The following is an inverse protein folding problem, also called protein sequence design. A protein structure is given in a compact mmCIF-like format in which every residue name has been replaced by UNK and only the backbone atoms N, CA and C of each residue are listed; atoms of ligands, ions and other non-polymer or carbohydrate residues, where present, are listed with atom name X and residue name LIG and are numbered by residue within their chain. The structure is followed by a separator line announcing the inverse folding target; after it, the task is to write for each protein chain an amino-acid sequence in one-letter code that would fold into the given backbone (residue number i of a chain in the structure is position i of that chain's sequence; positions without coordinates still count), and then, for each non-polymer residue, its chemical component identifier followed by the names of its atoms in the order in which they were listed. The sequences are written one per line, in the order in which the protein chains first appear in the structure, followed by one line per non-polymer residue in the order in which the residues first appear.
data_IF_052855005475
#
_entry.id   IF_052855005475
#
_cell.length_a   1.000
_cell.length_b   1.000
_cell.length_c   1.000
_cell.angle_alpha   90.00
_cell.angle_beta   90.00
_cell.angle_gamma   90.00
#
_symmetry.space_group_name_H-M   'P 1'
#
loop_
_entity.id
_entity.type
_entity.pdbx_description
1 polymer ?
#
# COMPACT_ATOMS: atom_id res chain seq x y z
N UNK A 1 -17.91 -30.82 -0.47
CA UNK A 1 -18.20 -29.58 -0.79
C UNK A 1 -16.69 -29.18 -1.92
N UNK A 2 -16.90 -28.46 -3.27
CA UNK A 2 -15.78 -28.51 -4.32
C UNK A 2 -14.48 -27.59 -3.83
N UNK A 3 -13.65 -27.80 -5.05
CA UNK A 3 -11.90 -27.55 -4.47
C UNK A 3 -12.27 -25.64 -4.65
N UNK A 4 -12.91 -25.45 -5.45
CA UNK A 4 -13.01 -23.85 -5.71
C UNK A 4 -13.73 -22.80 -4.35
N UNK A 5 -14.48 -23.80 -3.84
CA UNK A 5 -14.96 -23.09 -2.95
C UNK A 5 -14.10 -23.28 -1.23
N UNK A 6 -13.14 -24.09 -1.30
CA UNK A 6 -11.96 -24.06 -0.31
C UNK A 6 -11.40 -23.15 -1.04
N UNK A 7 -10.76 -22.98 -2.01
CA UNK A 7 -9.73 -21.73 -2.25
C UNK A 7 -10.13 -20.37 -2.19
N UNK A 8 -11.46 -20.30 -2.08
CA UNK A 8 -11.80 -19.15 -1.95
C UNK A 8 -11.61 -18.56 -0.59
N UNK A 9 -11.85 -19.77 0.50
CA UNK A 9 -11.92 -19.59 1.79
C UNK A 9 -10.50 -19.38 2.52
N UNK A 10 -9.60 -20.15 1.50
CA UNK A 10 -8.13 -19.82 1.76
C UNK A 10 -7.87 -18.59 1.41
N UNK A 11 -7.83 -18.13 0.21
CA UNK A 11 -7.60 -16.62 -0.10
C UNK A 11 -8.13 -15.31 0.58
N UNK A 12 -9.57 -16.13 1.53
CA UNK A 12 -9.96 -14.65 2.43
C UNK A 12 -9.45 -14.85 3.99
N UNK A 13 -9.13 -15.95 4.58
CA UNK A 13 -8.25 -16.48 5.04
C UNK A 13 -6.40 -16.01 5.39
N UNK A 14 -6.02 -16.13 4.22
CA UNK A 14 -5.10 -15.09 4.07
C UNK A 14 -4.81 -13.68 3.82
N UNK A 15 -5.65 -13.35 3.48
CA UNK A 15 -6.66 -11.95 3.58
C UNK A 15 -6.60 -11.20 4.89
N UNK A 16 -7.31 -11.66 5.51
CA UNK A 16 -7.63 -11.41 7.09
C UNK A 16 -6.06 -11.42 7.70
N UNK A 17 -5.47 -12.86 7.56
CA UNK A 17 -4.09 -13.06 8.59
C UNK A 17 -3.15 -11.72 8.14
N UNK A 18 -3.59 -11.17 6.72
CA UNK A 18 -1.97 -10.10 6.19
C UNK A 18 -2.61 -9.21 7.00
N UNK A 19 -3.87 -8.77 6.80
CA UNK A 19 -4.65 -7.68 7.76
C UNK A 19 -4.00 -7.35 9.03
N UNK A 20 -3.99 -8.73 9.78
CA UNK A 20 -3.98 -8.45 11.43
C UNK A 20 -2.01 -8.39 11.53
N UNK A 21 -1.31 -8.73 10.66
CA UNK A 21 -0.11 -8.79 10.43
C UNK A 21 0.40 -7.70 10.42
N UNK A 22 -0.03 -6.81 9.54
CA UNK A 22 -0.12 -5.31 8.92
C UNK A 22 -0.69 -4.07 10.47
N UNK A 23 -1.25 -4.70 10.96
CA UNK A 23 -2.21 -3.93 12.24
C UNK A 23 -1.11 -4.48 13.51
N UNK A 24 -0.50 -5.39 13.74
CA UNK A 24 0.63 -5.53 14.75
C UNK A 24 1.81 -4.73 14.50
N UNK A 25 2.38 -4.88 13.11
CA UNK A 25 3.33 -4.34 12.54
C UNK A 25 3.31 -2.05 12.87
N UNK A 26 2.14 -2.07 12.67
CA UNK A 26 1.48 -0.55 12.90
C UNK A 26 1.53 -0.19 14.36
N UNK A 27 1.55 -1.31 15.31
CA UNK A 27 1.07 -1.20 16.45
C UNK A 27 2.67 -0.87 17.26
N UNK A 28 3.55 -2.28 16.97
CA UNK A 28 4.87 -2.51 17.01
C UNK A 28 6.33 -1.09 16.54
N UNK A 29 5.88 -0.55 15.45
CA UNK A 29 6.25 0.47 14.80
C UNK A 29 7.20 -0.05 14.08
N UNK A 30 7.98 -1.25 13.83
CA UNK A 30 9.04 -1.96 13.38
C UNK A 30 8.50 -3.50 12.64
N UNK A 31 9.34 -3.76 11.50
CA UNK A 31 9.11 -4.82 11.11
C UNK A 31 11.01 -5.05 10.20
N UNK A 32 10.97 -5.83 9.49
CA UNK A 32 12.07 -6.19 9.06
C UNK A 32 13.02 -5.39 7.85
N UNK A 33 11.93 -4.35 7.71
CA UNK A 33 11.97 -2.94 6.50
C UNK A 33 12.52 -1.81 7.43
N UNK A 34 12.34 -1.94 8.97
CA UNK A 34 12.74 -0.93 9.68
C UNK A 34 11.82 -0.42 10.72
N UNK A 35 11.96 0.84 11.31
CA UNK A 35 11.08 1.66 11.83
C UNK A 35 9.95 2.34 11.37
N UNK A 36 8.98 2.44 11.72
CA UNK A 36 7.90 3.03 10.96
C UNK A 36 7.35 4.07 11.66
N UNK A 37 8.30 5.45 10.98
CA UNK A 37 7.37 6.57 11.29
C UNK A 37 5.92 6.90 11.05
N UNK A 38 5.46 6.88 12.40
CA UNK A 38 3.76 6.91 12.61
C UNK A 38 3.13 8.82 11.62
N UNK A 39 4.03 9.46 11.67
CA UNK A 39 4.01 10.94 11.05
C UNK A 39 4.15 10.98 9.82
N UNK A 40 5.54 9.94 9.09
CA UNK A 40 5.72 10.23 7.98
C UNK A 40 4.12 9.49 7.01
N UNK A 41 4.12 8.11 8.32
CA UNK A 41 2.62 7.58 7.44
C UNK A 41 1.19 7.99 7.26
N UNK A 42 1.35 8.68 8.41
CA UNK A 42 -0.16 9.63 8.49
C UNK A 42 -0.54 11.11 7.43
N UNK A 43 1.07 11.52 7.36
CA UNK A 43 1.56 12.80 6.26
C UNK A 43 1.16 12.06 4.60
N UNK A 44 1.91 10.66 4.38
CA UNK A 44 1.64 10.31 3.04
C UNK A 44 0.58 9.80 2.95
N UNK A 45 -0.39 8.84 3.63
CA UNK A 45 -1.84 8.37 3.81
C UNK A 45 -3.16 9.56 3.60
N UNK A 46 -2.97 11.21 3.80
CA UNK A 46 -3.15 11.90 3.56
C UNK A 46 -3.32 12.48 2.67
N UNK A 47 -1.95 12.51 1.36
CA UNK A 47 -1.33 13.42 0.26
C UNK A 47 -1.70 11.89 -0.45
N UNK A 48 -1.99 11.08 -0.42
CA UNK A 48 -2.40 10.03 -1.28
C UNK A 48 -3.66 9.99 -1.49
N UNK A 49 -5.07 10.62 -0.72
CA UNK A 49 -5.94 10.71 -1.17
C UNK A 49 -6.40 11.89 -1.06
N UNK A 50 -5.22 12.84 -1.86
CA UNK A 50 -5.88 14.40 -2.01
C UNK A 50 -5.66 13.90 -3.94
N UNK A 51 -6.44 14.93 -4.83
CA UNK A 51 -6.20 14.85 -6.34
C UNK A 51 -5.53 14.58 -6.80
N UNK A 52 -5.03 13.42 -7.19
CA UNK A 52 -3.88 13.68 -7.82
C UNK A 52 -3.34 14.90 -8.76
N UNK A 53 -2.36 15.79 -8.63
CA UNK A 53 -1.88 16.83 -10.09
C UNK A 53 -1.51 16.24 -11.00
N UNK A 54 -0.79 15.38 -11.04
CA UNK A 54 -0.17 14.73 -12.11
C UNK A 54 -0.41 13.26 -12.36
N UNK A 55 -0.75 13.02 -13.52
CA UNK A 55 -0.85 11.87 -14.29
C UNK A 55 0.28 11.45 -15.15
N UNK A 56 1.19 10.11 -15.02
CA UNK A 56 2.35 9.91 -16.05
C UNK A 56 2.01 8.00 -16.69
N UNK A 57 1.96 8.14 -17.38
CA UNK A 57 1.75 6.40 -17.87
C UNK A 57 3.22 5.74 -18.58
N UNK A 58 3.80 6.49 -18.71
CA UNK A 58 5.02 6.21 -19.12
C UNK A 58 6.37 7.16 -19.17
N UNK A 59 7.49 6.84 -19.13
CA UNK A 59 8.79 7.34 -19.04
C UNK A 59 8.76 8.83 -19.69
N UNK A 60 7.94 9.06 -20.97
CA UNK A 60 8.15 10.05 -21.57
C UNK A 60 7.28 11.40 -21.20
N UNK A 61 5.79 10.57 -20.82
CA UNK A 61 5.14 11.40 -20.34
C UNK A 61 5.60 12.07 -18.60
N UNK A 62 5.97 11.34 -18.01
CA UNK A 62 6.65 11.50 -16.50
C UNK A 62 7.89 12.80 -17.52
N UNK A 63 8.67 12.70 -17.68
CA UNK A 63 10.22 12.89 -18.12
C UNK A 63 9.02 14.81 -18.95
N UNK A 64 8.66 14.71 -19.59
CA UNK A 64 7.54 16.14 -20.03
C UNK A 64 7.27 17.16 -18.69
N UNK A 65 6.69 16.28 -17.71
CA UNK A 65 6.00 17.08 -16.60
C UNK A 65 7.95 17.57 -15.57
N UNK A 66 8.52 16.99 -15.75
CA UNK A 66 10.17 17.46 -15.14
C UNK A 66 10.53 18.53 -15.88
N UNK A 67 11.04 18.65 -17.03
CA UNK A 67 11.56 19.13 -18.16
C UNK A 67 11.19 20.22 -18.82
N UNK A 68 9.85 20.71 -18.41
CA UNK A 68 8.99 21.79 -18.66
C UNK A 68 9.09 22.91 -17.58
N UNK A 69 9.59 23.04 -16.14
CA UNK A 69 9.62 23.96 -15.35
C UNK A 69 11.10 24.50 -15.52
#
# INVERSE_FOLDING_TARGET
MTTETLERKTRKLEREVELLRSFVIGQIGKDPEGEYNPAFVKKFLREANEKPKYEFKDANSFLKHIRGK
#
